data_IF_348357472444
#
_entry.id   IF_348357472444
#
_cell.length_a   1.000
_cell.length_b   1.000
_cell.length_c   1.000
_cell.angle_alpha   90.00
_cell.angle_beta   90.00
_cell.angle_gamma   90.00
#
_symmetry.space_group_name_H-M   'P 1'
#
loop_
_entity.id
_entity.type
_entity.pdbx_description
1 polymer ?
#
# COMPACT_ATOMS: atom_id res chain seq x y z
N UNK A 1 67.55 -13.69 -5.22
CA UNK A 1 67.42 -13.30 -3.89
C UNK A 1 66.18 -13.58 -3.21
N UNK A 2 65.98 -14.30 -1.92
CA UNK A 2 66.61 -15.29 -1.31
C UNK A 2 66.01 -16.58 -0.91
N UNK A 3 65.70 -17.42 -0.98
CA UNK A 3 66.76 -19.09 -0.57
C UNK A 3 66.46 -18.83 1.30
N UNK A 4 65.95 -20.01 1.82
CA UNK A 4 66.17 -20.75 2.61
C UNK A 4 65.02 -20.97 3.96
N UNK A 5 65.00 -22.27 3.44
CA UNK A 5 64.83 -23.76 4.24
C UNK A 5 64.01 -23.99 5.72
N UNK A 6 64.04 -25.26 5.17
CA UNK A 6 63.67 -26.50 6.05
C UNK A 6 63.41 -26.76 7.64
N UNK A 7 62.94 -27.54 7.98
CA UNK A 7 62.99 -28.86 8.39
C UNK A 7 62.02 -29.41 9.29
N UNK A 8 60.72 -30.08 9.14
CA UNK A 8 60.99 -31.74 9.27
C UNK A 8 60.92 -31.93 10.60
N UNK A 9 59.99 -32.93 11.37
CA UNK A 9 60.18 -34.16 12.02
C UNK A 9 59.07 -34.37 12.87
N UNK A 10 58.27 -35.53 12.23
CA UNK A 10 58.29 -37.41 12.73
C UNK A 10 57.29 -37.26 14.26
N UNK A 11 56.29 -38.38 14.34
CA UNK A 11 56.08 -39.05 14.64
C UNK A 11 56.06 -39.41 16.37
N UNK A 12 55.24 -40.69 16.73
CA UNK A 12 54.28 -41.33 16.26
C UNK A 12 53.14 -42.40 17.40
N UNK A 13 51.95 -42.51 16.90
CA UNK A 13 51.62 -44.27 17.09
C UNK A 13 51.01 -44.50 18.96
N UNK A 14 49.96 -45.00 18.87
CA UNK A 14 49.63 -46.48 19.79
C UNK A 14 48.54 -45.96 20.32
N UNK A 15 47.63 -46.54 21.21
CA UNK A 15 46.91 -47.81 20.98
C UNK A 15 45.32 -48.15 21.14
N UNK A 16 44.92 -49.45 20.48
CA UNK A 16 44.14 -50.54 21.27
C UNK A 16 42.47 -50.09 21.84
N UNK A 17 41.53 -51.13 22.07
CA UNK A 17 41.21 -52.30 21.23
C UNK A 17 39.62 -52.36 21.32
N UNK A 18 39.33 -53.27 20.48
CA UNK A 18 37.86 -53.99 20.98
C UNK A 18 36.52 -53.81 21.86
N UNK A 19 35.85 -53.88 21.20
CA UNK A 19 34.71 -55.29 21.32
C UNK A 19 33.62 -55.72 20.28
N UNK A 20 33.43 -57.09 20.69
CA UNK A 20 32.35 -57.61 19.54
C UNK A 20 31.27 -58.13 19.97
N UNK A 21 29.92 -57.95 18.98
CA UNK A 21 29.25 -58.87 19.17
C UNK A 21 28.29 -58.57 17.66
N UNK A 22 28.12 -59.71 16.77
CA UNK A 22 27.26 -61.16 16.58
C UNK A 22 25.65 -60.77 16.76
N UNK A 23 24.80 -61.19 16.68
CA UNK A 23 24.69 -61.67 14.95
C UNK A 23 22.66 -61.76 14.49
N UNK A 24 22.19 -61.76 13.38
CA UNK A 24 21.43 -62.90 13.17
C UNK A 24 21.00 -62.74 11.51
N UNK A 25 21.51 -63.74 10.98
CA UNK A 25 20.40 -63.25 9.42
C UNK A 25 19.16 -63.77 9.32
N UNK A 26 18.53 -63.09 7.91
CA UNK A 26 17.53 -63.96 7.62
C UNK A 26 17.59 -63.16 5.85
N UNK A 27 17.34 -64.43 5.29
CA UNK A 27 17.66 -64.50 4.12
C UNK A 27 16.24 -64.05 2.88
N UNK A 28 16.50 -64.17 1.21
CA UNK A 28 15.32 -64.20 0.34
C UNK A 28 14.98 -62.28 -0.43
N UNK A 29 15.77 -62.63 -1.32
CA UNK A 29 14.70 -62.14 -2.70
C UNK A 29 13.52 -61.62 -2.99
N UNK A 30 13.75 -60.14 -3.58
CA UNK A 30 12.78 -59.69 -4.89
C UNK A 30 13.33 -58.90 -5.87
N UNK A 31 13.29 -58.99 -6.82
CA UNK A 31 13.45 -57.72 -7.94
C UNK A 31 12.33 -57.08 -8.07
N UNK A 32 11.99 -55.71 -7.94
CA UNK A 32 10.99 -54.59 -8.77
C UNK A 32 11.77 -53.31 -9.13
N UNK A 33 11.49 -53.16 -10.53
CA UNK A 33 12.04 -52.00 -11.45
C UNK A 33 11.56 -50.57 -10.79
N UNK A 34 11.76 -49.49 -10.55
CA UNK A 34 12.08 -48.44 -10.18
C UNK A 34 12.15 -47.18 -11.88
N UNK A 35 11.03 -47.79 -12.58
CA UNK A 35 10.82 -46.62 -13.33
C UNK A 35 10.77 -45.23 -13.33
N UNK A 36 11.38 -44.61 -12.97
CA UNK A 36 11.38 -42.80 -12.81
C UNK A 36 10.08 -42.71 -13.48
N UNK A 37 9.32 -42.00 -13.13
CA UNK A 37 8.23 -40.95 -14.03
C UNK A 37 8.70 -40.14 -14.13
N UNK A 38 8.98 -39.36 -15.32
CA UNK A 38 9.49 -38.11 -15.88
C UNK A 38 8.14 -36.94 -15.48
N UNK A 39 7.96 -36.98 -14.10
CA UNK A 39 6.67 -35.45 -14.22
C UNK A 39 7.55 -34.32 -14.72
N UNK A 40 6.71 -34.43 -15.48
CA UNK A 40 6.39 -32.78 -16.31
C UNK A 40 6.50 -31.63 -15.66
N UNK A 41 7.51 -31.11 -15.78
CA UNK A 41 8.35 -29.37 -15.41
C UNK A 41 8.11 -28.46 -16.25
N UNK A 42 6.71 -28.44 -17.34
CA UNK A 42 6.18 -27.62 -18.23
C UNK A 42 6.21 -26.31 -17.91
N UNK A 43 5.53 -26.45 -16.76
CA UNK A 43 4.54 -25.20 -16.34
C UNK A 43 5.06 -23.80 -15.94
N UNK A 44 6.65 -23.41 -15.71
CA UNK A 44 7.22 -22.24 -15.37
C UNK A 44 8.01 -21.70 -16.12
N UNK A 45 7.88 -21.94 -17.42
CA UNK A 45 9.00 -21.14 -18.49
C UNK A 45 7.45 -19.95 -19.22
N UNK A 46 6.11 -20.32 -19.04
CA UNK A 46 5.47 -19.27 -19.21
C UNK A 46 5.29 -17.80 -18.45
N UNK A 47 5.26 -18.06 -16.98
CA UNK A 47 5.16 -16.96 -16.41
C UNK A 47 6.26 -15.65 -16.91
N UNK A 48 7.49 -16.20 -16.94
CA UNK A 48 8.80 -14.61 -16.69
C UNK A 48 8.47 -14.03 -18.08
N UNK A 49 7.98 -14.72 -19.15
CA UNK A 49 7.45 -14.29 -20.92
C UNK A 49 6.14 -12.73 -20.36
N UNK A 50 5.54 -13.21 -19.49
CA UNK A 50 4.76 -12.62 -19.95
C UNK A 50 4.70 -11.09 -18.55
N UNK A 51 5.33 -11.00 -17.92
CA UNK A 51 5.97 -10.22 -17.08
C UNK A 51 6.59 -8.78 -18.07
N UNK A 52 7.58 -9.31 -19.20
CA UNK A 52 8.27 -8.35 -19.59
C UNK A 52 7.00 -7.76 -20.80
N UNK A 53 6.19 -8.10 -21.11
CA UNK A 53 4.99 -7.55 -22.02
C UNK A 53 3.85 -6.81 -21.63
N UNK A 54 3.78 -6.77 -20.33
CA UNK A 54 2.45 -6.41 -19.57
C UNK A 54 3.07 -4.84 -19.52
N UNK A 55 4.22 -4.29 -19.62
CA UNK A 55 4.64 -3.13 -19.12
C UNK A 55 4.20 -2.45 -18.36
N UNK A 56 3.26 -1.97 -18.56
CA UNK A 56 2.27 -0.51 -17.12
C UNK A 56 1.30 -1.15 -17.00
N UNK A 57 0.93 -2.33 -17.84
CA UNK A 57 -0.54 -2.50 -17.55
C UNK A 57 -1.11 -4.05 -16.10
N UNK A 58 -2.07 -3.86 -16.09
CA UNK A 58 -2.58 -4.52 -14.62
C UNK A 58 -2.22 -6.09 -15.20
N UNK A 59 -2.21 -7.29 -14.62
CA UNK A 59 -2.83 -8.54 -14.57
C UNK A 59 -3.95 -8.89 -15.05
N UNK A 60 -4.74 -7.69 -14.49
CA UNK A 60 -6.19 -7.78 -15.05
C UNK A 60 -7.21 -6.81 -14.03
N UNK A 61 -8.33 -7.02 -14.83
CA UNK A 61 -8.67 -5.49 -14.99
C UNK A 61 -10.37 -6.10 -14.35
N UNK A 62 -10.82 -5.41 -12.87
CA UNK A 62 -12.74 -6.08 -13.30
C UNK A 62 -13.30 -5.17 -14.16
N UNK A 63 -14.20 -5.52 -14.92
CA UNK A 63 -14.97 -5.14 -15.68
C UNK A 63 -16.28 -4.95 -15.22
N UNK A 64 -17.25 -4.26 -15.52
CA UNK A 64 -18.31 -3.61 -14.23
C UNK A 64 -19.46 -3.28 -15.25
N UNK A 65 -20.06 -4.13 -15.16
CA UNK A 65 -21.72 -4.44 -16.53
C UNK A 65 -22.67 -3.88 -15.36
N UNK A 66 -22.10 -2.77 -15.19
CA UNK A 66 -23.16 -1.63 -14.24
C UNK A 66 -24.84 -1.87 -14.47
N UNK A 67 -25.49 -2.55 -15.28
CA UNK A 67 -26.88 -2.34 -16.15
C UNK A 67 -27.10 -4.02 -15.59
N UNK A 68 -26.72 -4.81 -15.80
CA UNK A 68 -26.87 -6.46 -15.22
C UNK A 68 -26.21 -6.75 -13.99
N UNK A 69 -25.42 -5.49 -13.23
CA UNK A 69 -25.11 -6.33 -11.75
C UNK A 69 -24.13 -7.36 -11.92
N UNK A 70 -23.21 -7.30 -12.76
CA UNK A 70 -22.38 -7.99 -12.87
C UNK A 70 -21.07 -7.87 -12.85
N UNK A 71 -19.88 -7.91 -11.76
CA UNK A 71 -18.29 -8.10 -12.05
C UNK A 71 -17.83 -9.05 -12.35
N UNK A 72 -16.72 -8.94 -13.19
CA UNK A 72 -16.01 -10.17 -14.00
C UNK A 72 -14.60 -9.27 -13.80
N UNK A 73 -13.70 -10.23 -13.10
CA UNK A 73 -12.20 -9.82 -13.89
C UNK A 73 -11.62 -10.58 -14.81
N UNK A 74 -11.46 -9.83 -15.49
CA UNK A 74 -10.36 -10.24 -16.91
C UNK A 74 -9.15 -10.53 -16.50
N UNK A 75 -8.52 -11.64 -17.25
CA UNK A 75 -6.94 -11.65 -17.31
C UNK A 75 -6.28 -11.28 -18.40
N UNK A 76 -5.22 -10.38 -18.35
CA UNK A 76 -4.43 -9.83 -19.24
C UNK A 76 -4.15 -10.41 -20.64
N UNK A 77 -4.01 -10.58 -21.96
CA UNK A 77 -3.98 -11.44 -23.11
C UNK A 77 -3.30 -10.37 -23.74
N UNK A 78 -2.00 -10.55 -24.90
CA UNK A 78 -1.26 -10.34 -25.73
C UNK A 78 -1.91 -9.27 -26.52
N UNK A 79 -1.11 -7.89 -26.31
CA UNK A 79 -1.70 -6.86 -26.98
C UNK A 79 -2.65 -6.01 -25.77
N UNK A 80 -2.30 -5.86 -24.82
CA UNK A 80 -3.28 -5.61 -23.77
C UNK A 80 -4.80 -5.77 -23.72
N UNK A 81 -5.19 -6.70 -24.02
CA UNK A 81 -6.77 -7.02 -24.15
C UNK A 81 -7.23 -7.85 -22.52
N UNK A 82 -8.54 -7.05 -22.62
CA UNK A 82 -9.15 -7.81 -21.63
C UNK A 82 -10.53 -7.74 -21.86
N UNK A 83 -11.51 -9.17 -21.38
CA UNK A 83 -12.44 -9.56 -21.91
C UNK A 83 -12.39 -8.77 -23.70
N UNK A 84 -11.94 -9.10 -24.66
CA UNK A 84 -11.35 -8.97 -26.05
C UNK A 84 -11.84 -7.07 -26.02
N UNK A 85 -11.23 -6.49 -25.33
CA UNK A 85 -11.59 -4.83 -25.25
C UNK A 85 -10.08 -4.92 -25.26
N UNK A 86 -9.43 -4.31 -26.38
CA UNK A 86 -8.01 -3.68 -26.56
C UNK A 86 -7.61 -2.38 -26.03
N UNK A 87 -7.11 -2.39 -24.99
CA UNK A 87 -5.86 -1.16 -24.19
C UNK A 87 -7.33 -0.62 -23.27
N UNK A 88 -8.19 -1.12 -22.75
CA UNK A 88 -9.40 -0.61 -21.76
C UNK A 88 -8.69 0.61 -21.39
N UNK A 89 -9.36 2.03 -21.12
CA UNK A 89 -9.37 2.35 -19.57
C UNK A 89 -9.49 2.19 -18.52
N UNK A 90 -8.87 2.30 -17.67
CA UNK A 90 -9.47 2.01 -16.45
C UNK A 90 -8.96 2.66 -14.97
N UNK A 91 -10.17 2.60 -13.78
CA UNK A 91 -9.84 3.46 -12.33
C UNK A 91 -9.59 2.79 -11.13
N UNK A 92 -9.04 3.47 -10.82
CA UNK A 92 -8.38 2.35 -9.26
C UNK A 92 -8.91 3.15 -8.02
N UNK A 93 -9.37 1.93 -7.23
CA UNK A 93 -10.09 2.37 -5.77
C UNK A 93 -8.64 1.47 -4.84
N UNK A 94 -8.41 2.71 -4.16
CA UNK A 94 -7.72 2.43 -2.51
C UNK A 94 -8.77 2.25 -1.12
N UNK A 95 -8.51 1.09 -1.00
CA UNK A 95 -9.27 1.06 0.89
C UNK A 95 -8.86 -0.42 1.46
N UNK A 96 -9.03 -0.36 2.74
CA UNK A 96 -8.49 -1.22 3.52
C UNK A 96 -9.83 -2.30 3.71
N UNK A 97 -9.46 -3.31 3.79
CA UNK A 97 -10.01 -4.81 4.14
C UNK A 97 -9.45 -6.02 4.54
N UNK A 98 -8.85 -5.91 4.76
CA UNK A 98 -7.59 -7.22 4.75
C UNK A 98 -7.86 -7.10 6.74
N UNK A 99 -8.03 -6.19 7.21
CA UNK A 99 -8.24 -6.45 8.66
C UNK A 99 -9.25 -7.09 8.94
N UNK A 100 -10.67 -6.88 8.04
CA UNK A 100 -11.49 -7.00 8.28
C UNK A 100 -12.54 -8.40 7.85
N UNK A 101 -11.25 -8.89 7.07
CA UNK A 101 -11.60 -10.14 6.75
C UNK A 101 -11.97 -11.04 7.67
N UNK A 102 -13.38 -11.72 7.44
CA UNK A 102 -13.84 -12.86 8.22
C UNK A 102 -12.98 -13.71 8.02
N UNK A 103 -12.48 -14.81 9.33
CA UNK A 103 -12.13 -16.20 8.95
C UNK A 103 -13.04 -16.97 8.66
N UNK A 104 -12.75 -17.83 8.28
CA UNK A 104 -13.55 -19.16 7.51
C UNK A 104 -14.36 -19.82 8.86
N UNK A 105 -15.74 -20.24 8.66
CA UNK A 105 -16.56 -20.38 9.15
C UNK A 105 -17.48 -19.35 10.26
N UNK A 106 -16.44 -18.40 10.60
CA UNK A 106 -17.36 -17.11 11.11
C UNK A 106 -18.60 -16.48 9.94
N UNK A 107 -19.49 -16.03 10.90
CA UNK A 107 -20.59 -15.48 10.48
C UNK A 107 -21.17 -15.54 9.10
N UNK A 108 -21.27 -17.16 8.97
CA UNK A 108 -21.74 -17.61 7.43
C UNK A 108 -22.69 -17.37 6.67
N UNK A 109 -23.73 -16.18 7.10
CA UNK A 109 -24.66 -15.05 7.01
C UNK A 109 -24.17 -13.99 6.36
N UNK A 110 -23.12 -14.12 5.91
CA UNK A 110 -22.33 -12.77 5.42
C UNK A 110 -21.70 -13.54 4.37
N UNK A 111 -21.88 -13.26 3.33
CA UNK A 111 -21.30 -13.46 1.97
C UNK A 111 -20.29 -12.48 1.54
N UNK A 112 -19.62 -12.89 0.02
CA UNK A 112 -18.68 -12.30 -0.17
C UNK A 112 -19.64 -11.54 -1.70
N UNK A 113 -18.72 -10.37 -1.94
CA UNK A 113 -18.82 -9.93 -3.40
C UNK A 113 -19.00 -11.37 -4.79
N UNK A 114 -19.88 -11.39 -5.51
CA UNK A 114 -20.08 -12.37 -6.70
C UNK A 114 -19.13 -11.62 -7.62
N UNK A 115 -18.01 -12.33 -7.89
CA UNK A 115 -16.89 -11.67 -9.19
C UNK A 115 -16.37 -12.98 -9.82
N UNK A 116 -17.09 -12.73 -11.10
CA UNK A 116 -16.79 -14.37 -12.23
C UNK A 116 -15.20 -14.13 -12.18
N UNK A 117 -14.92 -14.57 -13.14
CA UNK A 117 -13.01 -15.09 -13.79
C UNK A 117 -12.06 -15.20 -13.04
N UNK A 118 -12.24 -15.35 -11.54
CA UNK A 118 -11.12 -15.26 -10.66
C UNK A 118 -11.41 -16.58 -9.98
N UNK A 119 -10.17 -17.10 -10.16
CA UNK A 119 -10.14 -18.49 -9.46
C UNK A 119 -9.93 -18.93 -7.53
N UNK A 120 -9.76 -17.59 -7.32
CA UNK A 120 -9.63 -17.42 -5.23
C UNK A 120 -10.89 -16.82 -4.85
N UNK A 121 -10.87 -17.42 -3.68
CA UNK A 121 -12.17 -16.71 -2.81
C UNK A 121 -11.96 -15.10 -2.65
N UNK A 122 -13.03 -14.76 -2.52
CA UNK A 122 -12.69 -13.14 -2.87
C UNK A 122 -13.34 -13.32 -1.11
N UNK A 123 -12.57 -12.25 -0.64
CA UNK A 123 -12.93 -12.22 1.01
C UNK A 123 -14.35 -11.78 1.49
N UNK A 124 -14.86 -12.64 2.56
CA UNK A 124 -16.08 -11.99 3.19
C UNK A 124 -15.26 -10.87 4.28
N UNK A 125 -16.46 -9.45 4.46
CA UNK A 125 -15.99 -8.03 5.17
C UNK A 125 -16.53 -8.49 6.38
N UNK A 126 -16.47 -8.37 7.11
CA UNK A 126 -17.18 -8.17 8.90
C UNK A 126 -18.16 -6.67 8.36
N UNK A 127 -19.47 -6.72 8.02
CA UNK A 127 -20.57 -5.30 8.07
C UNK A 127 -20.89 -4.66 8.88
N UNK A 128 -20.41 -5.15 10.49
CA UNK A 128 -20.81 -4.59 11.31
C UNK A 128 -19.95 -3.70 11.86
N UNK A 129 -17.95 -4.02 11.58
CA UNK A 129 -17.15 -2.86 11.90
C UNK A 129 -16.69 -2.36 10.80
N UNK A 130 -17.12 -2.94 9.10
CA UNK A 130 -16.25 -2.27 8.52
C UNK A 130 -17.42 -1.95 7.31
N UNK A 131 -17.87 -2.36 6.09
CA UNK A 131 -18.59 -2.90 5.32
C UNK A 131 -19.60 -3.57 4.52
N UNK A 132 -20.68 -3.48 3.98
CA UNK A 132 -21.70 -4.57 3.91
C UNK A 132 -21.24 -5.17 2.41
N UNK A 133 -21.85 -5.67 1.56
CA UNK A 133 -21.69 -6.12 0.32
C UNK A 133 -22.28 -5.17 -0.98
N UNK A 134 -23.13 -4.59 0.12
CA UNK A 134 -24.07 -3.38 -0.88
C UNK A 134 -23.18 -2.29 -1.16
N UNK A 135 -22.07 -1.65 -0.14
CA UNK A 135 -21.66 -0.65 -0.19
C UNK A 135 -20.80 -1.04 -0.75
N UNK A 136 -19.82 -2.17 -1.21
CA UNK A 136 -18.75 -2.75 -1.90
C UNK A 136 -19.36 -2.60 -3.28
N UNK A 137 -20.51 -3.12 -3.42
CA UNK A 137 -20.93 -2.95 -4.57
C UNK A 137 -21.12 -1.52 -5.06
N UNK A 138 -21.61 -0.57 -4.57
CA UNK A 138 -21.97 0.64 -4.52
C UNK A 138 -21.25 1.35 -4.92
N UNK A 139 -19.67 1.51 -4.32
CA UNK A 139 -18.40 2.18 -4.65
C UNK A 139 -17.77 1.88 -5.62
N UNK A 140 -17.68 0.55 -6.28
CA UNK A 140 -17.36 -0.26 -7.50
C UNK A 140 -18.19 0.57 -8.71
N UNK A 141 -19.20 0.40 -8.49
CA UNK A 141 -20.20 1.34 -9.49
C UNK A 141 -19.86 2.85 -9.19
N UNK A 142 -20.13 3.55 -8.26
CA UNK A 142 -19.65 5.03 -7.97
C UNK A 142 -18.00 5.20 -8.95
N UNK A 143 -17.25 4.42 -8.96
CA UNK A 143 -15.93 4.40 -9.46
C UNK A 143 -16.42 4.32 -11.25
N UNK A 144 -17.09 3.95 -11.74
CA UNK A 144 -17.28 3.70 -12.78
C UNK A 144 -17.83 5.16 -13.63
N UNK A 145 -18.82 5.69 -12.94
CA UNK A 145 -19.55 6.89 -13.95
C UNK A 145 -19.20 8.14 -12.92
N UNK A 146 -17.99 8.15 -11.74
CA UNK A 146 -17.63 9.42 -11.28
C UNK A 146 -16.59 9.77 -11.46
N UNK A 147 -15.86 10.97 -11.96
CA UNK A 147 -14.98 11.42 -13.15
C UNK A 147 -14.25 12.20 -11.85
N UNK A 148 -12.44 12.40 -11.62
CA UNK A 148 -12.07 12.88 -11.16
C UNK A 148 -11.65 14.38 -11.72
N UNK A 149 -12.05 14.29 -13.38
CA UNK A 149 -12.17 15.93 -13.97
C UNK A 149 -13.53 15.53 -14.88
N UNK A 150 -13.85 16.79 -14.47
CA UNK A 150 -15.21 16.95 -15.84
C UNK A 150 -15.55 16.47 -17.02
N UNK A 151 -14.17 16.19 -17.87
CA UNK A 151 -14.08 16.01 -19.59
C UNK A 151 -14.16 14.85 -19.47
N UNK A 152 -14.02 13.73 -18.53
CA UNK A 152 -13.35 12.33 -18.87
C UNK A 152 -14.94 11.37 -18.72
N UNK A 153 -14.56 10.89 -19.60
CA UNK A 153 -15.93 9.80 -19.93
C UNK A 153 -15.97 8.42 -18.85
N UNK A 154 -17.06 7.98 -18.87
CA UNK A 154 -17.30 7.01 -17.56
C UNK A 154 -16.43 5.86 -17.85
N UNK A 155 -16.20 4.90 -17.18
CA UNK A 155 -14.67 4.07 -17.29
C UNK A 155 -15.41 2.87 -16.37
N UNK A 156 -15.84 1.20 -17.12
CA UNK A 156 -16.12 0.02 -16.94
C UNK A 156 -15.15 -0.53 -16.63
N UNK A 157 -14.13 -0.31 -16.78
CA UNK A 157 -12.82 -1.19 -15.87
C UNK A 157 -12.07 -0.58 -14.76
N UNK A 158 -12.02 -1.43 -13.74
CA UNK A 158 -11.54 -0.70 -12.46
C UNK A 158 -10.40 -2.03 -11.73
N UNK A 159 -9.63 -1.46 -11.24
CA UNK A 159 -8.06 -1.92 -11.16
C UNK A 159 -8.39 -2.19 -9.07
N UNK A 160 -8.60 -3.16 -8.11
CA UNK A 160 -8.78 -3.21 -6.87
C UNK A 160 -8.43 -4.74 -6.24
N UNK A 161 -8.37 -4.71 -5.21
CA UNK A 161 -6.54 -6.02 -4.76
C UNK A 161 -7.52 -7.16 -5.18
N UNK A 162 -8.99 -7.35 -4.35
CA UNK A 162 -9.41 -8.33 -4.07
C UNK A 162 -9.79 -9.20 -5.76
N UNK A 163 -10.02 -8.34 -7.06
CA UNK A 163 -10.39 -9.03 -8.14
C UNK A 163 -9.37 -8.77 -9.02
N UNK A 164 -8.31 -8.35 -8.57
CA UNK A 164 -7.42 -8.24 -9.80
C UNK A 164 -5.95 -8.85 -9.13
N UNK A 165 -5.99 -9.12 -7.96
CA UNK A 165 -4.79 -9.45 -7.73
C UNK A 165 -5.09 -11.46 -6.91
N UNK A 166 -4.58 -12.43 -7.12
CA UNK A 166 -4.85 -13.42 -6.55
C UNK A 166 -4.12 -13.53 -5.01
N UNK A 167 -5.34 -13.83 -4.28
CA UNK A 167 -5.16 -13.34 -2.78
C UNK A 167 -4.38 -14.68 -2.31
N UNK A 168 -4.56 -15.93 -2.74
CA UNK A 168 -4.35 -17.09 -2.44
C UNK A 168 -2.74 -17.86 -3.21
N UNK A 169 -2.69 -17.55 -4.15
CA UNK A 169 -1.53 -17.80 -4.95
C UNK A 169 -0.55 -16.31 -4.37
N UNK A 170 0.25 -16.54 -3.66
CA UNK A 170 1.70 -15.89 -3.16
C UNK A 170 2.94 -15.35 -4.05
N UNK A 171 3.23 -15.91 -5.29
CA UNK A 171 4.09 -15.45 -5.98
C UNK A 171 3.34 -14.74 -7.35
N UNK A 172 2.35 -15.15 -7.80
CA UNK A 172 1.59 -14.23 -8.44
C UNK A 172 0.69 -13.02 -7.34
N UNK A 173 0.74 -12.76 -6.28
CA UNK A 173 0.62 -11.76 -5.49
C UNK A 173 1.87 -10.79 -5.53
N UNK A 174 2.86 -11.59 -4.49
CA UNK A 174 3.60 -10.36 -5.25
C UNK A 174 4.60 -9.94 -6.22
N UNK A 175 4.48 -10.57 -7.61
CA UNK A 175 4.30 -9.82 -8.61
C UNK A 175 3.51 -8.26 -8.85
N UNK A 176 2.52 -8.42 -8.69
CA UNK A 176 1.29 -7.91 -8.74
C UNK A 176 1.49 -6.38 -7.66
N UNK A 177 1.88 -6.84 -6.37
CA UNK A 177 2.00 -6.02 -5.73
C UNK A 177 3.50 -5.16 -6.11
N UNK A 178 4.45 -6.21 -6.42
CA UNK A 178 5.39 -5.24 -7.62
C UNK A 178 5.03 -4.30 -8.51
N UNK A 179 3.70 -4.18 -8.67
CA UNK A 179 3.62 -3.35 -10.10
C UNK A 179 2.87 -2.37 -9.52
N UNK A 180 1.55 -2.55 -8.37
CA UNK A 180 0.71 -1.57 -8.08
C UNK A 180 1.31 0.17 -8.28
N UNK A 181 2.66 0.50 -7.82
CA UNK A 181 2.75 1.83 -8.32
C UNK A 181 2.68 2.23 -9.79
N UNK A 182 3.31 1.50 -10.99
CA UNK A 182 2.90 1.49 -12.41
C UNK A 182 1.57 1.75 -12.33
N UNK A 183 0.50 0.78 -11.84
CA UNK A 183 -0.84 0.53 -11.93
C UNK A 183 -1.55 2.09 -11.82
N UNK A 184 -0.97 2.38 -10.70
CA UNK A 184 -1.82 3.72 -9.72
C UNK A 184 -1.84 5.03 -10.97
N UNK A 185 -0.52 4.62 -10.93
CA UNK A 185 0.32 6.01 -11.84
C UNK A 185 -0.71 6.14 -13.68
N UNK A 186 -0.83 5.05 -13.89
CA UNK A 186 -1.65 5.01 -14.86
C UNK A 186 -3.33 4.84 -15.02
N UNK A 187 -3.58 4.49 -14.31
CA UNK A 187 -5.20 4.74 -13.63
C UNK A 187 -5.52 5.85 -14.29
N UNK A 188 -6.88 5.87 -15.31
CA UNK A 188 -7.58 7.05 -15.41
C UNK A 188 -7.63 8.28 -14.39
N UNK A 189 -8.33 7.54 -13.36
CA UNK A 189 -9.27 8.35 -12.07
C UNK A 189 -8.72 7.56 -11.23
N UNK A 190 -8.66 7.86 -9.76
CA UNK A 190 -8.04 7.10 -8.74
C UNK A 190 -9.08 7.49 -7.83
N UNK A 191 -9.38 6.71 -6.78
CA UNK A 191 -10.25 7.07 -5.83
C UNK A 191 -10.19 6.20 -4.66
N UNK A 192 -10.06 7.21 -3.54
CA UNK A 192 -10.04 6.69 -1.98
C UNK A 192 -11.55 6.22 -1.16
N UNK A 193 -11.65 5.10 -1.13
CA UNK A 193 -13.18 4.84 -0.17
C UNK A 193 -12.79 4.38 1.11
N UNK A 194 -13.11 5.43 1.75
CA UNK A 194 -13.11 5.46 3.64
C UNK A 194 -14.49 4.72 3.76
N UNK A 195 -14.30 3.23 3.75
CA UNK A 195 -15.44 2.70 4.07
C UNK A 195 -16.02 2.19 5.24
N UNK A 196 -15.45 3.29 6.17
CA UNK A 196 -15.58 3.20 8.23
C UNK A 196 -16.68 4.60 8.10
N UNK A 197 -16.58 5.31 7.23
CA UNK A 197 -17.20 6.79 6.99
C UNK A 197 -18.58 7.42 6.44
N UNK A 198 -19.40 7.50 6.88
CA UNK A 198 -20.69 7.85 7.05
C UNK A 198 -20.59 9.56 5.85
N UNK A 199 -21.45 9.65 5.15
CA UNK A 199 -21.16 10.83 4.51
C UNK A 199 -21.39 12.12 5.02
N UNK A 200 -22.02 12.19 5.48
CA UNK A 200 -22.40 13.24 6.35
C UNK A 200 -21.76 13.85 7.89
N UNK A 201 -20.81 12.67 8.34
CA UNK A 201 -20.03 12.61 9.25
C UNK A 201 -18.80 13.14 8.67
N UNK A 202 -18.20 12.50 7.33
CA UNK A 202 -16.68 12.86 7.13
C UNK A 202 -17.10 14.26 5.92
N UNK A 203 -18.05 14.91 5.94
CA UNK A 203 -18.42 16.11 5.38
C UNK A 203 -18.41 17.39 5.89
N UNK A 204 -18.63 16.66 7.87
CA UNK A 204 -18.60 17.93 8.39
C UNK A 204 -17.52 17.97 8.77
N UNK A 205 -16.46 17.02 8.72
CA UNK A 205 -14.96 16.66 8.98
C UNK A 205 -14.22 17.73 8.18
N UNK A 206 -14.64 17.68 6.79
CA UNK A 206 -13.73 18.19 5.29
C UNK A 206 -14.76 19.91 5.87
N UNK A 207 -15.64 19.89 5.96
CA UNK A 207 -15.81 21.72 5.56
C UNK A 207 -15.32 22.26 7.22
N UNK A 208 -15.50 21.30 8.32
CA UNK A 208 -14.77 22.58 9.56
C UNK A 208 -13.09 22.75 9.61
N UNK A 209 -12.66 21.38 9.18
CA UNK A 209 -11.28 21.47 8.98
C UNK A 209 -10.72 22.92 7.79
N UNK A 210 -11.27 22.48 6.40
CA UNK A 210 -11.14 23.49 5.73
C UNK A 210 -11.79 25.03 6.17
N UNK A 211 -12.83 25.48 6.65
CA UNK A 211 -12.95 26.56 7.59
C UNK A 211 -11.91 26.91 8.40
N UNK A 212 -11.02 26.54 9.01
CA UNK A 212 -10.16 26.19 10.15
C UNK A 212 -9.46 26.56 9.13
N UNK A 213 -8.87 26.04 8.30
CA UNK A 213 -7.42 26.90 7.07
C UNK A 213 -8.00 28.27 7.03
N UNK A 214 -8.56 28.67 6.33
CA UNK A 214 -9.11 29.42 5.34
C UNK A 214 -9.50 30.83 6.77
N UNK A 215 -9.71 30.47 7.78
CA UNK A 215 -9.86 31.20 8.62
C UNK A 215 -8.62 31.42 10.06
N UNK A 216 -7.20 31.09 9.34
CA UNK A 216 -6.53 31.16 10.09
C UNK A 216 -5.80 32.87 9.70
N UNK A 217 -4.86 33.34 10.50
CA UNK A 217 -4.25 34.33 10.70
C UNK A 217 -3.49 34.49 9.82
N UNK A 218 -3.12 35.36 8.17
CA UNK A 218 -1.95 34.84 7.26
C UNK A 218 -1.20 35.37 8.01
N UNK A 219 0.33 34.19 7.53
CA UNK A 219 1.07 34.62 7.85
C UNK A 219 2.39 35.65 7.57
N UNK A 220 1.88 36.85 7.00
CA UNK A 220 1.92 37.69 6.39
C UNK A 220 2.23 38.77 7.45
N UNK A 221 1.28 38.56 8.05
CA UNK A 221 0.84 40.28 9.24
C UNK A 221 2.11 40.25 10.27
N UNK A 222 2.45 41.49 10.60
CA UNK A 222 3.33 41.71 11.63
C UNK A 222 3.36 40.91 12.66
N UNK A 223 4.68 40.94 13.33
CA UNK A 223 4.73 40.20 14.82
C UNK A 223 4.48 41.14 16.11
N UNK A 224 2.98 41.14 15.93
CA UNK A 224 2.08 42.26 17.37
C UNK A 224 1.54 41.77 18.11
N UNK A 225 0.79 42.38 18.88
CA UNK A 225 -0.36 42.44 19.79
C UNK A 225 -1.61 41.71 19.34
N UNK A 226 -2.22 42.54 17.69
CA UNK A 226 -3.14 42.09 17.40
C UNK A 226 -3.23 40.69 16.73
N UNK A 227 -1.67 40.55 16.00
CA UNK A 227 -1.80 39.12 15.55
C UNK A 227 -1.97 38.18 16.80
N UNK A 228 -0.94 38.15 17.70
CA UNK A 228 -1.62 37.59 18.92
C UNK A 228 -3.05 37.42 19.27
N UNK A 229 -3.45 38.21 19.42
CA UNK A 229 -5.15 38.51 19.73
C UNK A 229 -6.08 37.38 18.54
N UNK A 230 -5.40 37.76 17.23
CA UNK A 230 -6.27 37.18 16.30
C UNK A 230 -5.88 35.61 16.01
N UNK A 231 -4.97 35.64 16.53
CA UNK A 231 -4.26 34.15 16.79
C UNK A 231 -4.91 33.07 17.77
N UNK A 232 -4.97 33.66 19.23
CA UNK A 232 -5.90 33.45 19.99
C UNK A 232 -7.48 33.11 19.99
N UNK A 233 -8.15 33.98 19.22
CA UNK A 233 -9.26 33.82 18.80
C UNK A 233 -9.35 32.97 17.86
N UNK A 234 -8.19 32.70 16.81
CA UNK A 234 -8.51 31.30 16.41
C UNK A 234 -8.44 30.11 16.96
N UNK A 235 -7.38 29.92 17.83
CA UNK A 235 -7.59 29.16 19.04
C UNK A 235 -8.78 28.62 19.32
N UNK A 236 -9.15 29.42 20.45
CA UNK A 236 -10.69 29.35 20.82
C UNK A 236 -11.78 28.69 19.63
N UNK A 237 -11.51 29.21 18.77
CA UNK A 237 -12.83 29.10 17.83
C UNK A 237 -12.47 27.29 17.23
N UNK A 238 -11.38 26.79 16.73
CA UNK A 238 -10.41 26.08 15.72
C UNK A 238 -10.26 24.35 16.10
N UNK A 239 -9.31 25.16 17.35
CA UNK A 239 -8.68 24.43 18.45
C UNK A 239 -9.10 22.28 18.46
N UNK A 240 -10.15 22.96 19.37
CA UNK A 240 -11.14 21.58 19.58
C UNK A 240 -11.33 20.81 18.46
N UNK A 241 -12.36 21.80 17.32
CA UNK A 241 -12.85 21.28 16.44
C UNK A 241 -11.76 20.68 15.41
N UNK A 242 -10.96 21.10 15.27
CA UNK A 242 -9.76 20.15 14.56
C UNK A 242 -8.99 19.46 14.95
N UNK A 243 -8.70 19.26 16.56
CA UNK A 243 -8.42 17.67 17.24
C UNK A 243 -9.21 16.92 17.41
N UNK A 244 -10.41 16.89 17.14
CA UNK A 244 -11.62 15.92 17.25
C UNK A 244 -11.51 15.24 15.94
N UNK A 245 -11.79 16.18 14.74
CA UNK A 245 -11.85 15.95 13.73
C UNK A 245 -10.66 14.98 12.80
N UNK A 246 -9.78 15.64 13.39
CA UNK A 246 -8.02 15.00 12.94
C UNK A 246 -8.32 13.33 13.66
N UNK A 247 -8.74 13.35 15.03
CA UNK A 247 -8.83 12.34 15.65
C UNK A 247 -9.82 11.12 15.31
N UNK A 248 -11.07 11.92 14.63
CA UNK A 248 -11.85 11.35 13.41
C UNK A 248 -11.25 10.66 12.84
N UNK A 249 -10.33 11.04 11.85
CA UNK A 249 -9.58 10.52 11.17
C UNK A 249 -8.55 9.35 11.19
N UNK A 250 -7.90 9.41 12.14
CA UNK A 250 -7.21 8.62 12.60
C UNK A 250 -7.83 7.29 13.08
N UNK A 251 -8.97 7.48 14.06
CA UNK A 251 -9.67 6.22 15.07
C UNK A 251 -10.61 5.92 14.18
N UNK A 252 -11.31 6.71 13.47
CA UNK A 252 -12.30 5.69 12.56
C UNK A 252 -12.24 5.82 10.74
N UNK A 253 -11.46 5.93 10.26
CA UNK A 253 -10.95 5.79 9.28
C UNK A 253 -9.47 4.93 9.22
N UNK A 254 -9.35 3.64 9.24
CA UNK A 254 -8.53 2.33 8.60
C UNK A 254 -7.40 2.99 7.49
N UNK A 255 -8.27 3.57 6.90
CA UNK A 255 -7.34 3.96 5.57
C UNK A 255 -6.20 4.70 5.55
N UNK A 256 -6.36 5.91 7.43
CA UNK A 256 -5.26 6.59 7.26
C UNK A 256 -4.06 6.05 8.30
N UNK A 257 -4.31 4.92 8.65
CA UNK A 257 -3.89 4.30 9.53
C UNK A 257 -3.49 2.56 8.76
N UNK A 258 -3.35 2.69 7.60
CA UNK A 258 -2.39 1.54 6.51
C UNK A 258 -1.17 2.24 6.09
N UNK A 259 -0.31 1.14 6.18
CA UNK A 259 1.11 1.34 5.43
C UNK A 259 0.58 1.71 4.02
N UNK A 260 -0.32 0.62 3.36
CA UNK A 260 0.02 0.14 2.03
C UNK A 260 -0.91 1.66 1.31
N UNK A 261 -1.98 2.13 2.26
CA UNK A 261 -2.67 3.57 1.21
C UNK A 261 -1.85 4.49 1.67
N UNK A 262 -0.81 4.82 2.30
CA UNK A 262 0.22 5.80 2.37
C UNK A 262 0.99 6.38 0.90
N UNK A 263 1.47 4.88 0.09
CA UNK A 263 2.22 5.31 -1.07
C UNK A 263 0.90 5.24 -2.10
N UNK A 264 -0.09 4.88 -2.02
CA UNK A 264 -1.54 4.97 -2.72
C UNK A 264 -1.75 7.00 -2.94
N UNK A 265 -1.38 7.06 -1.51
CA UNK A 265 -1.54 8.73 -1.43
C UNK A 265 -0.88 9.56 -2.24
N UNK A 266 0.33 8.99 -2.24
CA UNK A 266 1.32 9.82 -2.40
C UNK A 266 1.42 9.78 -4.38
N UNK A 267 1.12 8.16 -4.82
CA UNK A 267 1.11 8.51 -6.08
C UNK A 267 -0.14 9.19 -6.75
N UNK A 268 -1.29 9.56 -6.14
CA UNK A 268 -2.43 9.95 -6.65
C UNK A 268 -3.12 10.69 -5.22
N UNK A 269 -2.59 11.67 -5.18
CA UNK A 269 -2.62 12.85 -3.97
C UNK A 269 -4.26 13.41 -4.62
N UNK A 270 -4.65 13.53 -5.69
CA UNK A 270 -6.02 14.07 -6.14
C UNK A 270 -7.02 12.83 -6.46
N UNK A 271 -7.08 11.43 -5.77
CA UNK A 271 -8.02 10.78 -5.65
C UNK A 271 -8.90 10.81 -4.90
N UNK A 272 -10.43 10.69 -6.01
CA UNK A 272 -12.05 11.18 -5.51
C UNK A 272 -11.90 10.70 -4.32
N UNK A 273 -12.76 11.18 -3.03
CA UNK A 273 -12.97 10.52 -1.83
C UNK A 273 -14.28 9.78 -1.37
N UNK A 274 -14.45 9.03 -1.72
CA UNK A 274 -16.24 7.92 -1.72
C UNK A 274 -16.08 7.42 0.23
N UNK A 275 -17.40 7.98 0.60
CA UNK A 275 -18.03 7.48 2.02
C UNK A 275 -18.26 6.03 1.88
N UNK A 276 -18.26 5.42 2.84
CA UNK A 276 -18.84 3.81 3.27
C UNK A 276 -19.86 3.67 2.60
N UNK A 277 -21.05 4.26 2.25
CA UNK A 277 -22.46 3.83 1.49
C UNK A 277 -21.62 4.05 -0.17
N UNK A 278 -20.45 4.26 -0.74
CA UNK A 278 -20.09 4.57 -2.13
C UNK A 278 -20.22 5.87 -2.93
N UNK A 279 -20.57 6.90 -1.85
CA UNK A 279 -21.02 8.42 -2.42
C UNK A 279 -20.08 9.02 -2.78
N UNK A 280 -19.58 9.38 -3.73
CA UNK A 280 -18.56 10.78 -3.60
C UNK A 280 -18.99 11.92 -3.32
N UNK A 281 -17.74 12.25 -1.81
CA UNK A 281 -17.87 13.51 -0.79
C UNK A 281 -18.20 14.60 -1.93
N UNK A 282 -19.47 15.40 -1.85
CA UNK A 282 -19.27 16.18 -2.34
C UNK A 282 -18.58 17.29 -2.08
N UNK A 283 -18.02 18.27 -2.79
CA UNK A 283 -17.07 19.53 -2.25
C UNK A 283 -18.16 20.51 -2.27
N UNK A 284 -18.35 21.31 -0.97
CA UNK A 284 -19.52 22.31 -0.61
C UNK A 284 -18.55 23.56 0.37
N UNK A 285 -17.51 23.83 -0.79
CA UNK A 285 -16.96 25.26 -0.60
C UNK A 285 -17.32 26.48 -1.07
N UNK A 286 -17.50 27.50 0.00
CA UNK A 286 -18.25 28.30 -0.63
C UNK A 286 -17.44 29.48 -1.49
N UNK A 287 -17.63 30.05 -2.95
CA UNK A 287 -17.06 30.32 -3.73
C UNK A 287 -16.05 29.29 -4.62
N UNK A 288 -16.36 28.22 -4.57
CA UNK A 288 -16.18 27.07 -5.49
C UNK A 288 -17.07 26.58 -6.31
N UNK A 289 -16.68 26.25 -7.54
CA UNK A 289 -17.36 25.43 -8.67
C UNK A 289 -17.51 24.05 -7.62
N UNK A 290 -19.33 23.37 -7.95
CA UNK A 290 -19.40 22.39 -7.66
C UNK A 290 -18.60 21.22 -8.35
N UNK A 291 -18.26 20.50 -7.15
CA UNK A 291 -17.65 18.78 -7.64
C UNK A 291 -17.32 18.08 -6.59
N UNK A 292 -16.65 17.11 -6.48
CA UNK A 292 -16.11 16.25 -5.53
C UNK A 292 -14.90 16.74 -4.45
N UNK A 293 -14.55 16.36 -3.43
CA UNK A 293 -13.66 16.43 -2.82
C UNK A 293 -12.79 15.23 -2.85
N UNK A 294 -11.48 15.69 -2.47
CA UNK A 294 -9.94 14.84 -3.18
C UNK A 294 -9.17 15.01 -1.80
N UNK A 295 -8.16 13.97 -2.09
CA UNK A 295 -7.33 13.59 -0.56
C UNK A 295 -6.54 14.73 -0.64
N UNK A 296 -5.96 15.38 -1.60
CA UNK A 296 -5.42 16.96 -1.95
C UNK A 296 -5.54 17.97 -1.05
N UNK A 297 -7.15 18.20 -1.12
CA UNK A 297 -7.72 19.10 -0.38
C UNK A 297 -8.24 18.85 0.97
N UNK A 298 -8.38 17.82 1.62
CA UNK A 298 -7.98 17.42 3.07
C UNK A 298 -6.72 17.63 3.47
N UNK A 299 -5.96 17.41 2.51
CA UNK A 299 -4.27 17.06 3.40
C UNK A 299 -3.69 18.80 3.01
N UNK A 300 -4.20 19.67 1.86
CA UNK A 300 -3.84 21.13 2.32
C UNK A 300 -4.35 21.47 3.43
N UNK A 301 -5.83 21.03 3.56
CA UNK A 301 -6.86 21.67 4.94
C UNK A 301 -6.51 21.58 6.34
N UNK A 302 -5.30 20.09 6.30
CA UNK A 302 -4.65 19.46 7.79
C UNK A 302 -3.26 20.19 7.99
N UNK A 303 -2.54 20.56 6.82
CA UNK A 303 -1.23 20.92 6.87
C UNK A 303 -1.11 22.36 7.14
N UNK A 304 -2.29 23.18 6.52
CA UNK A 304 -3.04 24.37 7.06
C UNK A 304 -2.74 24.92 8.55
N UNK A 305 -4.18 24.11 9.03
CA UNK A 305 -4.00 23.89 10.58
C UNK A 305 -3.03 23.22 11.16
N UNK A 306 -1.91 22.87 10.62
CA UNK A 306 -0.34 22.38 11.27
C UNK A 306 -0.17 23.89 11.56
N UNK A 307 -0.02 24.68 10.33
CA UNK A 307 0.60 25.50 10.17
C UNK A 307 -0.06 26.89 10.95
N UNK A 308 -1.06 26.72 11.07
CA UNK A 308 -2.01 27.87 11.84
C UNK A 308 -1.28 27.42 13.76
N UNK A 309 -1.01 25.95 13.98
CA UNK A 309 -1.04 25.54 15.24
C UNK A 309 0.77 26.13 15.40
N UNK A 310 1.57 26.06 14.26
CA UNK A 310 3.05 25.81 14.47
C UNK A 310 3.29 27.74 15.23
N UNK A 311 2.21 28.39 14.28
CA UNK A 311 2.59 29.71 14.16
C UNK A 311 2.19 30.40 15.50
N UNK A 312 0.85 29.81 15.97
CA UNK A 312 0.54 29.86 17.51
C UNK A 312 1.56 29.72 18.31
N UNK A 313 2.12 29.03 18.49
CA UNK A 313 3.29 28.58 19.26
C UNK A 313 4.59 29.71 19.30
N UNK A 314 4.91 29.72 18.36
CA UNK A 314 5.81 30.78 18.25
C UNK A 314 5.72 32.02 18.06
N UNK A 315 4.50 32.39 18.19
CA UNK A 315 3.63 33.80 18.91
C UNK A 315 3.73 33.27 20.83
N UNK A 316 4.00 32.76 20.79
CA UNK A 316 3.40 32.06 22.89
C UNK A 316 2.00 32.78 22.53
N UNK A 317 1.36 32.04 22.16
CA UNK A 317 0.08 31.86 22.79
C UNK A 317 -0.29 30.66 23.60
N UNK A 318 -1.33 30.79 24.40
CA UNK A 318 -2.16 29.85 25.35
C UNK A 318 -2.60 28.56 24.41
N UNK A 319 -2.41 28.01 25.05
CA UNK A 319 -2.97 26.39 24.54
C UNK A 319 -1.60 25.69 23.61
N UNK A 320 -0.29 26.25 23.94
CA UNK A 320 0.62 25.48 23.02
C UNK A 320 0.63 23.98 23.10
N UNK A 321 0.48 23.80 24.32
CA UNK A 321 0.23 21.85 24.19
C UNK A 321 -0.41 20.99 23.81
N UNK A 322 -1.78 21.50 23.81
CA UNK A 322 -2.79 20.99 22.72
C UNK A 322 -2.25 21.58 21.02
N UNK A 323 -2.30 22.56 21.08
CA UNK A 323 -1.59 22.68 19.37
C UNK A 323 -0.64 21.71 19.06
N UNK A 324 0.35 21.58 20.10
CA UNK A 324 1.38 20.39 19.45
C UNK A 324 0.55 18.87 19.59
N UNK A 325 -0.12 18.45 20.30
CA UNK A 325 -0.49 17.38 20.18
C UNK A 325 -1.37 17.35 18.96
N UNK A 326 -2.00 18.71 18.58
CA UNK A 326 -2.67 18.44 17.43
C UNK A 326 -1.92 18.20 15.77
N UNK A 327 -0.70 18.60 16.09
CA UNK A 327 0.45 18.97 14.82
C UNK A 327 0.94 17.47 15.46
N UNK A 328 1.19 16.85 16.18
CA UNK A 328 1.87 15.16 15.90
C UNK A 328 0.52 14.46 15.29
N UNK A 329 -0.75 14.79 15.95
CA UNK A 329 -1.83 13.99 15.34
C UNK A 329 -1.71 13.96 13.81
N UNK A 330 -1.82 15.30 13.00
CA UNK A 330 -1.41 15.26 12.06
C UNK A 330 -0.63 14.90 11.52
N UNK A 331 0.33 15.16 11.60
CA UNK A 331 1.66 14.12 11.18
C UNK A 331 1.46 12.81 11.04
N UNK A 332 0.93 12.14 12.29
CA UNK A 332 0.72 10.46 12.04
C UNK A 332 -0.30 10.70 10.75
N UNK A 333 -1.20 10.97 10.53
CA UNK A 333 -2.19 11.11 9.23
C UNK A 333 -1.09 10.79 7.76
N UNK A 334 0.09 11.30 7.92
CA UNK A 334 0.71 11.31 6.84
C UNK A 334 0.56 12.25 5.80
N UNK A 335 -0.48 13.02 6.14
CA UNK A 335 -1.30 13.68 4.64
C UNK A 335 -0.53 14.89 4.23
N UNK A 336 0.32 15.59 5.23
CA UNK A 336 1.49 16.79 5.10
C UNK A 336 2.22 15.85 4.41
N UNK A 337 2.79 14.96 4.34
CA UNK A 337 4.25 15.08 3.99
C UNK A 337 3.92 13.97 2.39
N UNK A 338 2.81 13.59 2.30
CA UNK A 338 2.19 13.28 0.63
C UNK A 338 1.68 14.94 0.08
N UNK A 339 1.41 15.76 0.43
CA UNK A 339 1.30 17.07 -0.19
C UNK A 339 2.73 17.65 -0.78
N UNK A 340 3.30 17.52 0.22
CA UNK A 340 5.30 18.05 -0.67
C UNK A 340 5.70 17.50 -1.79
N UNK A 341 5.03 16.17 -1.65
CA UNK A 341 5.53 15.48 -3.31
C UNK A 341 7.24 14.87 -2.94
N UNK A 342 7.64 14.59 -1.54
CA UNK A 342 9.11 14.44 -1.19
C UNK A 342 9.04 12.88 -0.90
N UNK A 343 9.33 12.24 -1.61
CA UNK A 343 9.35 10.63 -1.38
C UNK A 343 10.38 10.10 0.03
N UNK A 344 11.09 10.78 0.49
CA UNK A 344 11.79 10.77 2.25
C UNK A 344 10.85 11.18 3.47
N UNK A 345 9.92 12.20 3.08
CA UNK A 345 8.70 12.33 3.97
C UNK A 345 8.22 11.66 4.12
N UNK A 346 7.56 10.80 3.13
CA UNK A 346 6.55 9.49 2.70
C UNK A 346 7.32 8.38 4.20
N UNK A 347 8.26 8.38 3.65
CA UNK A 347 9.64 7.43 4.88
C UNK A 347 9.22 7.55 6.22
N UNK A 348 8.94 8.69 6.66
CA UNK A 348 9.08 9.10 7.80
C UNK A 348 7.51 8.70 8.42
N UNK A 349 6.50 9.06 7.30
CA UNK A 349 5.39 9.07 7.68
C UNK A 349 4.88 7.41 7.49
N UNK A 350 5.49 6.60 6.93
CA UNK A 350 5.72 5.41 7.13
C UNK A 350 5.57 4.80 8.79
N UNK A 351 6.43 5.06 9.69
CA UNK A 351 6.89 4.95 10.53
C UNK A 351 5.79 4.80 11.79
N UNK A 352 4.61 5.95 11.01
CA UNK A 352 3.41 5.94 12.12
C UNK A 352 1.89 5.09 11.84
N UNK A 353 2.30 4.67 10.51
CA UNK A 353 1.14 3.55 9.93
C UNK A 353 1.42 2.25 10.55
N UNK A 354 0.54 1.44 10.24
CA UNK A 354 -0.06 0.44 11.05
C UNK A 354 0.45 -0.61 9.87
N UNK A 355 1.02 -1.93 9.91
CA UNK A 355 1.16 -3.11 8.92
C UNK A 355 0.69 -4.14 9.72
N UNK A 356 0.47 -5.03 8.49
CA UNK A 356 0.05 -6.61 9.53
C UNK A 356 0.80 -7.21 8.63
N UNK A 357 1.96 -8.07 8.07
CA UNK A 357 2.78 -8.43 7.77
C UNK A 357 4.18 -6.80 8.01
N UNK A 358 5.66 -7.65 9.08
CA UNK A 358 6.26 -6.59 9.20
C UNK A 358 6.85 -6.63 7.87
N UNK A 359 6.69 -7.32 6.99
CA UNK A 359 8.43 -6.84 5.55
C UNK A 359 6.89 -5.80 4.77
N UNK A 360 5.62 -5.85 5.12
CA UNK A 360 5.12 -4.61 4.65
C UNK A 360 5.72 -3.16 4.92
N UNK A 361 6.47 -2.85 5.56
CA UNK A 361 7.55 -1.59 5.96
C UNK A 361 8.41 -1.68 4.82
N UNK A 362 8.58 -2.27 4.13
CA UNK A 362 9.21 -1.99 2.68
C UNK A 362 8.51 -2.38 1.33
N UNK A 363 7.78 -3.10 1.32
CA UNK A 363 7.16 -3.38 0.22
C UNK A 363 5.48 -2.54 0.04
N UNK A 364 5.41 -2.00 1.51
CA UNK A 364 4.51 -0.56 1.43
C UNK A 364 4.59 1.16 0.78
N UNK A 365 6.13 0.80 0.76
CA UNK A 365 6.51 1.97 0.12
C UNK A 365 8.00 2.21 -1.13
N UNK A 366 7.95 0.81 -1.51
CA UNK A 366 9.41 0.68 -2.05
C UNK A 366 8.92 1.36 -3.75
N UNK A 367 8.04 1.25 -4.34
CA UNK A 367 7.50 1.82 -5.04
C UNK A 367 7.35 3.46 -5.61
N UNK A 368 7.27 4.05 -4.41
CA UNK A 368 7.40 5.52 -4.20
C UNK A 368 8.75 5.61 -5.04
N UNK A 369 9.94 4.71 -4.49
CA UNK A 369 11.17 5.06 -5.14
C UNK A 369 11.44 4.57 -6.65
N UNK A 370 10.07 3.79 -7.51
CA UNK A 370 10.67 2.91 -8.73
C UNK A 370 10.51 1.63 -8.33
N UNK A 371 11.20 0.97 -7.33
CA UNK A 371 11.65 -0.26 -6.85
C UNK A 371 11.10 -1.28 -6.81
N UNK A 372 11.51 -2.59 -7.15
CA UNK A 372 10.75 -4.05 -6.70
C UNK A 372 11.84 -4.55 -6.02
N UNK A 373 11.76 -4.92 -4.85
CA UNK A 373 12.70 -5.51 -3.86
C UNK A 373 12.21 -6.87 -3.15
N UNK A 374 12.93 -7.98 -3.15
CA UNK A 374 12.60 -9.44 -2.41
C UNK A 374 11.72 -10.46 -3.54
N UNK A 375 11.04 -10.62 -2.81
CA UNK A 375 9.70 -11.57 -3.33
C UNK A 375 8.85 -10.64 -4.52
N UNK A 376 8.97 -9.77 -4.82
CA UNK A 376 8.33 -8.57 -6.19
C UNK A 376 9.34 -8.53 -7.19
N UNK A 377 10.48 -8.96 -7.10
CA UNK A 377 11.30 -8.86 -8.09
C UNK A 377 10.67 -9.86 -9.43
N UNK A 378 10.79 -10.05 -10.74
CA UNK A 378 10.78 -10.30 -11.50
C UNK A 378 11.42 -11.78 -11.52
N UNK A 379 11.49 -12.52 -12.36
CA UNK A 379 12.37 -14.02 -11.61
C UNK A 379 12.74 -13.44 -13.20
N UNK A 380 14.47 -13.18 -12.95
CA UNK A 380 15.18 -12.95 -14.39
C UNK A 380 16.50 -12.16 -14.34
N UNK A 381 15.50 -11.08 -13.25
CA UNK A 381 16.56 -10.31 -13.04
C UNK A 381 18.03 -10.20 -11.84
N UNK A 382 17.83 -10.99 -11.04
CA UNK A 382 19.84 -11.65 -10.56
C UNK A 382 20.21 -12.38 -11.56
N UNK A 383 21.08 -11.78 -12.23
CA UNK A 383 22.18 -12.49 -12.54
C UNK A 383 23.15 -11.64 -11.40
N UNK A 384 23.50 -12.69 -10.64
CA UNK A 384 24.49 -12.85 -9.21
C UNK A 384 25.60 -13.50 -9.98
N UNK A 385 26.98 -12.89 -9.62
CA UNK A 385 28.09 -13.16 -10.38
C UNK A 385 28.71 -14.57 -10.12
N UNK A 386 27.90 -15.29 -8.99
CA UNK A 386 28.03 -16.56 -8.66
C UNK A 386 27.59 -17.59 -9.12
N UNK A 387 26.35 -17.05 -10.08
CA UNK A 387 25.79 -18.17 -10.52
C UNK A 387 24.43 -19.45 -9.60
N UNK A 388 24.38 -18.83 -8.48
CA UNK A 388 22.93 -19.54 -7.43
C UNK A 388 21.79 -19.02 -7.95
N UNK A 389 20.73 -19.73 -8.79
CA UNK A 389 19.57 -19.22 -8.53
C UNK A 389 19.01 -19.61 -7.43
N UNK A 390 18.38 -18.41 -6.66
CA UNK A 390 17.61 -18.50 -5.63
C UNK A 390 16.12 -18.86 -5.67
N UNK A 391 15.76 -20.00 -5.97
CA UNK A 391 14.46 -20.43 -6.19
C UNK A 391 13.38 -19.43 -4.63
N UNK A 392 12.72 -18.22 -5.05
CA UNK A 392 11.99 -17.44 -3.86
C UNK A 392 10.88 -18.45 -3.68
N UNK A 393 11.25 -19.50 -2.93
CA UNK A 393 10.48 -20.32 -1.56
C UNK A 393 10.58 -19.53 -0.95
N UNK A 394 8.83 -18.90 -0.15
CA UNK A 394 8.45 -18.37 1.59
C UNK A 394 9.56 -18.43 2.60
N UNK A 395 10.43 -19.13 2.17
CA UNK A 395 11.36 -19.20 3.43
C UNK A 395 12.46 -18.10 3.45
N UNK A 396 12.51 -17.54 4.37
CA UNK A 396 13.21 -16.51 5.01
C UNK A 396 13.95 -15.03 4.88
N UNK A 397 12.88 -14.56 3.92
CA UNK A 397 13.33 -13.45 3.98
C UNK A 397 12.89 -12.25 5.06
N UNK A 398 13.56 -11.73 6.11
CA UNK A 398 13.78 -11.25 7.03
C UNK A 398 13.18 -9.61 7.06
N UNK A 399 12.86 -8.91 7.58
CA UNK A 399 12.23 -7.25 7.25
C UNK A 399 14.33 -6.89 7.09
N UNK A 400 15.00 -7.19 8.12
CA UNK A 400 16.47 -6.79 7.98
C UNK A 400 17.05 -7.05 6.80
N UNK A 401 16.34 -7.71 5.77
CA UNK A 401 17.06 -8.04 4.72
C UNK A 401 16.41 -7.05 3.50
N UNK A 402 15.46 -7.05 3.22
CA UNK A 402 14.43 -6.17 2.39
C UNK A 402 14.81 -4.61 2.70
N UNK A 403 15.11 -4.40 4.36
CA UNK A 403 15.93 -3.22 4.32
C UNK A 403 16.77 -2.18 4.08
N UNK A 404 17.81 -3.93 4.17
CA UNK A 404 19.34 -3.54 3.64
C UNK A 404 19.11 -3.29 2.12
N UNK A 405 18.38 -3.98 1.41
CA UNK A 405 17.80 -4.06 -0.13
C UNK A 405 17.71 -2.51 -0.88
N UNK A 406 17.00 -2.37 0.28
CA UNK A 406 15.99 -1.03 -0.04
C UNK A 406 17.02 0.55 0.19
N UNK A 407 17.73 0.05 0.97
CA UNK A 407 18.83 0.78 1.55
C UNK A 407 20.05 0.86 0.62
N UNK A 408 20.13 0.17 0.26
CA UNK A 408 21.19 0.26 -0.97
C UNK A 408 20.66 0.81 -2.60
N UNK A 409 19.71 0.11 -2.70
CA UNK A 409 18.93 0.56 -3.66
C UNK A 409 18.77 2.31 -3.96
N UNK A 410 17.91 2.67 -2.51
CA UNK A 410 18.04 4.33 -2.11
C UNK A 410 19.58 4.79 -2.34
N UNK A 411 20.69 4.36 -1.79
CA UNK A 411 22.13 4.83 -2.06
C UNK A 411 22.28 5.31 -3.30
N UNK A 412 22.30 4.31 -4.19
CA UNK A 412 22.63 4.24 -5.26
C UNK A 412 21.83 5.11 -6.27
N UNK A 413 20.41 4.94 -5.91
CA UNK A 413 19.99 5.90 -7.17
C UNK A 413 19.46 7.40 -6.59
N UNK A 414 19.45 7.66 -5.32
CA UNK A 414 19.86 8.97 -4.75
C UNK A 414 20.84 9.63 -3.47
N UNK A 415 21.89 9.36 -4.10
CA UNK A 415 23.20 9.51 -3.24
C UNK A 415 23.05 10.81 -2.56
N UNK A 416 22.32 11.89 -2.79
CA UNK A 416 22.55 13.37 -2.26
C UNK A 416 20.70 13.22 -1.32
N UNK A 417 19.95 13.18 -2.09
CA UNK A 417 19.14 13.05 -0.83
C UNK A 417 18.96 12.25 0.22
N UNK A 418 19.32 11.08 -0.47
CA UNK A 418 19.41 10.03 1.12
C UNK A 418 20.10 10.44 2.41
N UNK A 419 21.33 11.21 1.97
CA UNK A 419 22.20 12.08 2.91
C UNK A 419 21.69 13.00 3.82
N UNK A 420 20.75 13.64 3.02
CA UNK A 420 20.19 14.98 3.56
C UNK A 420 18.74 14.64 4.11
N UNK A 421 18.41 13.46 3.72
CA UNK A 421 17.00 13.09 4.84
C UNK A 421 17.15 12.47 5.86
N UNK A 422 18.39 12.17 6.44
CA UNK A 422 18.61 11.46 7.63
C UNK A 422 18.53 12.78 8.83
N UNK A 423 16.76 12.37 9.60
CA UNK A 423 16.72 13.23 10.43
C UNK A 423 16.32 12.10 11.79
N UNK A 424 17.18 12.57 12.83
CA UNK A 424 17.15 12.41 14.09
C UNK A 424 15.66 12.50 14.70
#
# INVERSE_FOLDING_TARGET
>A
MAHAHHLDRRRPQLSENDESSASESFDSTSSEDYQTSAMDYSLDAHQDSDESMLGRWPRRLLHVDRERDIFTSYKWEPGNIYGGIKEPKYNVISYTWGRYKLPDGTRPDVHALNIGGVTWAIPRIDPENHFSVADFRAAIKTVCSTRELPDREDVQFVWLDVACIDQENYEVKMLEVGRQGVIFQHAESAFVWLASSHLENFQVVMGELWDAFQMAPVSDLPVDTEHVRLMEKWLQNWLEKSSRNVRYILEKEPWFTSLWTLQEAYLRPFAVMLARDGRAIPRQKKGWSPGVENLRSLAIATAGVAGACERSIALGCNGNDRARLLINRIQQTGLRDVVQGNPFLLYKAASFRQVYDELDRVYGIMQVFGFKLGASKPRGTSENPNGHRFSFHRKRLKLSDLELELSQSILKTYPVQSHLSIFT
#
